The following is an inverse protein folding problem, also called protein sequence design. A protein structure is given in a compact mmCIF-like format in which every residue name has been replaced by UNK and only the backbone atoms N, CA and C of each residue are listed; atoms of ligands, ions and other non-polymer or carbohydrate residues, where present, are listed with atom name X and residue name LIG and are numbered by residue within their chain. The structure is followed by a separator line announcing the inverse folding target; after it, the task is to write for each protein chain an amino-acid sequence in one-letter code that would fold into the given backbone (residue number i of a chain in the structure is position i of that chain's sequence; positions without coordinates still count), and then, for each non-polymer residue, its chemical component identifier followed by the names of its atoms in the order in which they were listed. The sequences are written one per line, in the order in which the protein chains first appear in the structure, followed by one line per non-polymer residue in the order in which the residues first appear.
data_IF_239817471857
#
_entry.id   IF_239817471857
#
_cell.length_a   1.000
_cell.length_b   1.000
_cell.length_c   1.000
_cell.angle_alpha   90.00
_cell.angle_beta   90.00
_cell.angle_gamma   90.00
#
_symmetry.space_group_name_H-M   'P 1'
#
loop_
_entity.id
_entity.type
_entity.pdbx_description
1 polymer ?
#
# COMPACT_ATOMS: atom_id res chain seq x y z
N UNK A 1 32.65 13.63 -7.79
CA UNK A 1 31.78 12.37 -7.97
C UNK A 1 31.04 12.19 -6.33
N UNK A 2 31.66 12.74 -5.58
CA UNK A 2 30.95 13.12 -4.11
C UNK A 2 30.23 13.45 -3.52
N UNK A 3 29.51 14.85 -4.66
CA UNK A 3 28.70 15.49 -4.54
C UNK A 3 27.10 15.48 -5.24
N UNK A 4 27.02 14.06 -5.72
CA UNK A 4 25.70 13.79 -6.42
C UNK A 4 25.00 12.55 -5.34
N UNK A 5 26.21 12.21 -4.60
CA UNK A 5 25.20 10.80 -4.10
C UNK A 5 25.23 11.24 -2.38
N UNK A 6 25.31 13.03 -2.14
CA UNK A 6 25.07 13.45 -0.89
C UNK A 6 23.61 13.81 -1.13
N UNK A 7 22.92 13.94 -1.80
CA UNK A 7 21.48 15.04 -2.06
C UNK A 7 20.25 13.87 -1.44
N UNK A 8 19.49 15.38 -1.30
CA UNK A 8 18.13 14.64 -0.83
C UNK A 8 17.18 13.47 -2.13
N UNK A 9 17.50 13.85 -3.46
CA UNK A 9 16.68 13.44 -4.54
C UNK A 9 17.38 11.99 -4.23
N UNK A 10 19.00 12.05 -4.43
CA UNK A 10 19.37 10.76 -4.66
C UNK A 10 19.26 9.31 -3.74
N UNK A 11 19.85 10.42 -2.45
CA UNK A 11 19.57 9.72 -1.25
C UNK A 11 18.65 9.42 -0.44
N UNK A 12 17.04 9.74 -0.71
CA UNK A 12 16.05 9.35 -0.22
C UNK A 12 15.19 9.35 -0.93
N UNK A 13 14.70 10.15 -1.85
CA UNK A 13 13.37 10.24 -2.79
C UNK A 13 13.92 9.46 -3.90
N UNK A 14 14.53 8.87 -4.88
CA UNK A 14 14.80 7.86 -5.52
C UNK A 14 14.82 6.70 -5.03
N UNK A 15 15.74 6.72 -3.65
CA UNK A 15 15.39 5.21 -3.54
C UNK A 15 14.24 4.84 -3.04
N UNK A 16 13.43 5.64 -2.32
CA UNK A 16 12.28 5.14 -1.60
C UNK A 16 11.00 5.26 -3.06
N UNK A 17 11.34 5.86 -4.08
CA UNK A 17 9.96 5.58 -4.65
C UNK A 17 10.45 3.91 -5.58
N UNK A 18 11.95 3.92 -5.80
CA UNK A 18 12.22 2.36 -6.64
C UNK A 18 12.02 0.88 -5.38
N UNK A 19 12.02 1.02 -4.13
CA UNK A 19 11.21 0.31 -2.96
C UNK A 19 10.10 0.21 -3.01
N UNK A 20 9.58 1.53 -2.53
CA UNK A 20 7.60 1.52 -2.55
C UNK A 20 7.12 0.62 -3.49
N UNK A 21 7.37 1.64 -5.23
CA UNK A 21 6.41 1.06 -5.75
C UNK A 21 6.32 -0.51 -6.49
N UNK A 22 7.68 -1.30 -6.45
CA UNK A 22 7.38 -2.63 -5.94
C UNK A 22 6.60 -3.23 -4.85
N UNK A 23 7.05 -2.82 -3.92
CA UNK A 23 6.09 -3.39 -2.88
C UNK A 23 4.66 -2.89 -2.49
N UNK A 24 4.19 -1.69 -3.46
CA UNK A 24 3.23 -0.99 -3.86
C UNK A 24 2.23 -1.85 -4.45
N UNK A 25 2.65 -3.03 -5.58
CA UNK A 25 1.87 -4.57 -6.32
C UNK A 25 1.29 -4.98 -5.41
N UNK A 26 1.34 -4.89 -4.47
CA UNK A 26 0.13 -5.72 -3.33
C UNK A 26 -1.16 -5.38 -3.89
N UNK A 27 -1.34 -4.01 -4.35
CA UNK A 27 -2.61 -3.21 -4.35
C UNK A 27 -3.32 -3.74 -5.76
N UNK A 28 -2.40 -4.67 -6.49
CA UNK A 28 -2.48 -4.91 -7.93
C UNK A 28 -3.36 -6.31 -7.56
N UNK A 29 -3.79 -7.07 -6.59
CA UNK A 29 -4.27 -8.20 -6.26
C UNK A 29 -5.93 -8.67 -7.31
N UNK A 30 -6.50 -7.53 -7.07
CA UNK A 30 -8.05 -7.32 -8.05
C UNK A 30 -7.40 -8.08 -9.67
N UNK A 31 -6.38 -7.74 -10.21
CA UNK A 31 -5.96 -8.04 -11.44
C UNK A 31 -5.96 -9.43 -11.32
N UNK A 32 -5.44 -9.92 -10.95
CA UNK A 32 -5.18 -11.25 -11.18
C UNK A 32 -5.71 -12.56 -10.69
N UNK A 33 -6.32 -11.90 -9.18
CA UNK A 33 -7.10 -13.32 -8.14
C UNK A 33 -8.09 -14.13 -8.91
N UNK A 34 -8.67 -13.78 -9.86
CA UNK A 34 -9.93 -14.49 -10.85
C UNK A 34 -9.37 -15.50 -11.45
N UNK A 35 -7.97 -14.64 -12.37
CA UNK A 35 -7.20 -16.07 -12.85
C UNK A 35 -6.46 -16.38 -12.52
N UNK A 36 -6.13 -16.71 -11.28
CA UNK A 36 -5.18 -17.60 -10.28
C UNK A 36 -6.41 -18.39 -10.07
N UNK A 37 -7.66 -18.01 -9.39
CA UNK A 37 -9.01 -19.17 -8.89
C UNK A 37 -9.24 -19.92 -10.09
N UNK A 38 -9.58 -19.45 -11.34
CA UNK A 38 -9.43 -20.11 -12.60
C UNK A 38 -8.48 -21.59 -13.06
N UNK A 39 -7.25 -20.96 -13.02
CA UNK A 39 -6.11 -21.94 -13.01
C UNK A 39 -5.91 -23.03 -11.84
N UNK A 40 -6.16 -22.86 -10.90
CA UNK A 40 -5.87 -23.18 -9.96
C UNK A 40 -7.35 -24.21 -9.37
N UNK A 41 -8.77 -23.81 -10.12
CA UNK A 41 -9.85 -24.94 -10.05
C UNK A 41 -10.23 -24.33 -8.48
N UNK A 42 -9.81 -23.14 -8.12
CA UNK A 42 -10.29 -22.88 -6.70
C UNK A 42 -11.16 -21.51 -6.52
N UNK A 43 -11.92 -21.33 -5.73
CA UNK A 43 -13.18 -20.36 -5.26
C UNK A 43 -12.15 -18.95 -5.23
N UNK A 44 -12.60 -17.83 -5.55
CA UNK A 44 -11.89 -16.73 -5.22
C UNK A 44 -11.95 -16.33 -3.80
N UNK A 45 -12.90 -17.07 -3.06
CA UNK A 45 -12.68 -16.51 -1.59
C UNK A 45 -11.37 -17.37 -0.93
N UNK A 46 -11.70 -18.71 -1.30
CA UNK A 46 -10.03 -19.31 -0.84
C UNK A 46 -9.12 -19.06 -1.44
N UNK A 47 -8.84 -18.03 -2.64
CA UNK A 47 -7.33 -17.35 -2.90
C UNK A 47 -7.46 -16.12 -2.41
N UNK A 48 -8.65 -15.53 -2.07
CA UNK A 48 -8.61 -14.12 -1.42
C UNK A 48 -7.07 -13.98 -0.03
N UNK A 49 -7.43 -15.84 0.52
CA UNK A 49 -6.71 -15.48 2.07
C UNK A 49 -4.91 -15.28 1.10
N UNK A 50 -4.99 -15.32 -0.02
CA UNK A 50 -3.32 -14.78 -0.71
C UNK A 50 -3.23 -13.35 -0.15
N UNK A 51 -3.99 -12.97 -0.35
CA UNK A 51 -4.00 -11.40 -0.05
C UNK A 51 -3.74 -10.85 1.59
N UNK A 52 -5.05 -11.32 2.32
CA UNK A 52 -5.11 -11.24 3.56
C UNK A 52 -3.83 -11.80 4.62
N UNK A 53 -3.07 -12.88 3.88
CA UNK A 53 -2.07 -13.68 4.48
C UNK A 53 -0.87 -12.55 4.17
N UNK A 54 -0.94 -11.83 3.03
CA UNK A 54 -0.16 -10.62 2.59
C UNK A 54 0.20 -9.59 3.42
N UNK A 55 -1.13 -9.04 3.66
CA UNK A 55 -1.50 -7.78 4.79
C UNK A 55 -1.00 -8.02 6.15
N UNK A 56 -1.45 -9.22 6.56
CA UNK A 56 -1.24 -9.81 8.06
C UNK A 56 -0.14 -10.02 7.87
N UNK A 57 1.08 -10.56 7.52
CA UNK A 57 2.64 -10.70 7.37
C UNK A 57 3.30 -9.43 7.43
N UNK A 58 2.79 -8.22 6.05
CA UNK A 58 3.23 -7.05 6.09
C UNK A 58 3.47 -6.15 7.77
N UNK A 59 1.90 -6.48 8.27
CA UNK A 59 1.81 -5.66 9.66
C UNK A 59 3.00 -6.20 10.63
N UNK A 60 2.86 -7.67 10.67
CA UNK A 60 3.49 -8.20 11.46
C UNK A 60 4.97 -8.50 11.59
N UNK A 61 5.45 -8.40 10.13
CA UNK A 61 6.86 -8.47 10.30
C UNK A 61 7.29 -6.89 10.39
N UNK A 62 6.54 -6.09 10.04
CA UNK A 62 6.72 -4.73 10.06
C UNK A 62 6.94 -4.32 11.45
N UNK A 63 5.89 -4.20 12.50
CA UNK A 63 6.06 -4.35 13.91
C UNK A 63 7.53 -4.99 14.62
N UNK A 64 7.74 -6.08 13.72
CA UNK A 64 9.01 -6.86 14.35
C UNK A 64 10.67 -6.04 13.90
N UNK A 65 10.25 -5.33 12.48
CA UNK A 65 11.39 -4.76 11.96
C UNK A 65 11.74 -3.85 12.72
N UNK A 66 11.26 -2.54 13.05
CA UNK A 66 11.11 -1.77 13.30
C UNK A 66 12.82 -1.36 14.20
N UNK A 67 13.33 -1.98 14.94
CA UNK A 67 14.42 -2.01 15.67
C UNK A 67 15.40 -2.28 14.92
N UNK A 68 15.08 -2.97 13.95
CA UNK A 68 16.03 -3.35 13.00
C UNK A 68 16.19 -2.41 11.71
N UNK A 69 15.46 -1.94 11.60
CA UNK A 69 15.56 -0.66 10.79
C UNK A 69 16.29 0.42 11.41
N UNK A 70 16.25 1.10 12.70
CA UNK A 70 16.69 1.98 13.44
C UNK A 70 18.59 1.50 13.29
N UNK A 71 18.82 0.27 13.19
CA UNK A 71 20.23 -0.02 13.38
C UNK A 71 20.79 -0.28 11.78
N UNK A 72 19.93 -0.41 11.27
CA UNK A 72 20.44 -0.73 9.91
C UNK A 72 19.17 -0.53 9.01
N UNK A 73 19.58 0.49 8.22
CA UNK A 73 18.42 1.24 7.22
C UNK A 73 19.03 0.31 5.68
N UNK A 74 19.88 -0.29 5.69
CA UNK A 74 20.24 -1.30 4.27
C UNK A 74 19.64 -2.69 4.42
N UNK A 75 18.91 -2.81 5.52
CA UNK A 75 17.64 -4.35 5.89
C UNK A 75 16.65 -4.46 4.26
N UNK A 76 16.79 -4.99 3.81
CA UNK A 76 16.14 -5.47 2.52
C UNK A 76 14.70 -6.00 2.45
N UNK A 77 14.08 -5.46 1.51
CA UNK A 77 12.66 -5.86 1.53
C UNK A 77 12.85 -7.24 -0.02
N UNK A 78 13.83 -7.38 -0.55
CA UNK A 78 14.08 -8.39 -1.69
C UNK A 78 13.70 -9.23 -1.12
N UNK A 79 13.28 -9.96 -0.37
CA UNK A 79 12.71 -11.03 0.38
C UNK A 79 11.66 -11.42 -0.32
N UNK A 80 10.53 -10.05 -0.06
CA UNK A 80 9.23 -10.07 -1.51
C UNK A 80 9.30 -10.36 -2.42
N UNK A 81 10.34 -10.20 -3.47
CA UNK A 81 10.60 -10.50 -4.78
C UNK A 81 10.51 -12.08 -5.04
N UNK A 82 11.26 -13.14 -4.06
CA UNK A 82 11.15 -14.70 -3.72
C UNK A 82 10.10 -14.92 -3.55
N UNK A 83 9.53 -14.21 -2.90
CA UNK A 83 7.68 -14.52 -2.24
C UNK A 83 7.14 -14.41 -4.06
N UNK A 84 7.01 -13.43 -4.06
CA UNK A 84 6.54 -13.10 -6.10
C UNK A 84 6.59 -14.04 -7.20
N UNK A 85 8.53 -14.34 -7.14
CA UNK A 85 8.68 -15.16 -8.23
C UNK A 85 8.01 -16.93 -7.90
N UNK A 86 8.22 -17.00 -6.08
CA UNK A 86 7.48 -18.40 -5.53
C UNK A 86 6.01 -18.18 -5.59
N UNK A 87 5.48 -17.26 -5.77
CA UNK A 87 4.32 -17.31 -6.43
C UNK A 87 3.88 -17.74 -7.69
N UNK A 88 4.34 -17.09 -8.47
CA UNK A 88 4.56 -17.95 -10.14
C UNK A 88 4.71 -19.42 -10.25
N UNK A 89 5.87 -19.80 -9.32
CA UNK A 89 5.92 -21.52 -9.72
C UNK A 89 4.82 -22.04 -8.89
N UNK A 90 4.18 -21.46 -7.90
CA UNK A 90 2.91 -22.25 -7.28
C UNK A 90 2.13 -22.41 -8.36
N UNK A 91 1.86 -21.28 -8.95
CA UNK A 91 0.56 -21.13 -10.14
C UNK A 91 0.73 -22.15 -11.01
N UNK A 92 2.00 -22.63 -11.70
CA UNK A 92 2.61 -23.21 -12.52
C UNK A 92 2.37 -24.98 -12.27
N UNK A 93 2.75 -24.75 -10.61
CA UNK A 93 2.47 -26.03 -10.17
C UNK A 93 1.16 -26.69 -9.97
N UNK A 94 0.09 -25.89 -10.13
CA UNK A 94 -1.40 -25.77 -9.55
C UNK A 94 -1.50 -25.87 -7.96
N UNK A 95 -0.94 -25.18 -7.59
CA UNK A 95 -0.49 -25.38 -5.78
C UNK A 95 -1.04 -24.67 -4.96
N UNK A 96 -2.57 -24.27 -4.61
CA UNK A 96 -2.90 -22.86 -3.84
C UNK A 96 -1.52 -23.04 -2.41
N UNK A 97 -1.29 -23.91 -1.98
CA UNK A 97 -1.01 -23.50 -0.43
C UNK A 97 0.40 -23.04 -0.85
N UNK A 98 1.01 -23.25 -1.56
CA UNK A 98 2.29 -22.20 -2.37
C UNK A 98 2.00 -20.84 -2.31
N UNK A 99 1.19 -20.42 -2.86
CA UNK A 99 0.34 -19.06 -3.51
C UNK A 99 0.03 -18.62 -2.20
N UNK A 100 -0.43 -19.37 -0.98
CA UNK A 100 -0.68 -18.78 0.32
C UNK A 100 1.18 -18.82 1.06
N UNK A 101 1.67 -19.09 1.11
CA UNK A 101 3.23 -19.40 1.68
C UNK A 101 4.01 -18.12 0.77
N UNK A 102 4.04 -18.27 -0.45
CA UNK A 102 5.10 -17.30 -1.35
C UNK A 102 4.29 -15.90 -1.37
N UNK A 103 3.62 -16.02 -2.01
CA UNK A 103 2.64 -14.45 -2.05
C UNK A 103 2.21 -13.87 -0.29
N UNK A 104 1.52 -15.06 0.19
CA UNK A 104 0.72 -14.78 1.74
C UNK A 104 1.91 -14.18 2.60
N UNK A 105 2.87 -15.10 2.79
CA UNK A 105 3.79 -15.08 3.89
C UNK A 105 5.17 -14.35 4.01
N UNK A 106 5.93 -15.16 2.71
CA UNK A 106 7.30 -14.74 2.33
C UNK A 106 7.21 -13.17 1.67
N UNK A 107 6.42 -13.11 0.47
CA UNK A 107 6.41 -11.31 0.12
C UNK A 107 6.13 -11.12 0.97
N UNK A 108 4.70 -10.89 2.20
CA UNK A 108 4.34 -10.31 3.08
C UNK A 108 5.18 -9.66 4.05
N UNK A 109 6.18 -10.82 4.42
CA UNK A 109 7.63 -10.54 5.43
C UNK A 109 8.31 -9.45 4.51
N UNK A 110 8.48 -9.67 3.56
CA UNK A 110 9.50 -8.54 2.65
C UNK A 110 9.05 -7.35 2.55
N UNK A 111 7.41 -7.19 2.27
CA UNK A 111 6.62 -6.00 2.50
C UNK A 111 7.19 -5.08 3.78
N UNK A 112 6.63 -5.74 4.58
CA UNK A 112 6.89 -5.09 6.19
C UNK A 112 8.46 -4.66 6.23
N UNK A 113 8.89 -5.07 6.11
CA UNK A 113 10.55 -4.88 6.41
C UNK A 113 10.76 -3.82 5.44
N UNK A 114 10.42 -3.61 4.86
CA UNK A 114 10.71 -2.86 3.51
C UNK A 114 10.00 -1.52 3.12
N UNK A 115 8.67 -1.33 3.78
CA UNK A 115 8.49 -0.34 3.80
C UNK A 115 9.01 0.75 4.93
N UNK A 116 9.66 0.45 6.45
CA UNK A 116 9.49 1.44 7.37
C UNK A 116 10.99 1.99 6.86
N UNK A 117 11.85 1.30 6.26
CA UNK A 117 12.91 1.97 5.51
C UNK A 117 12.93 3.22 4.79
N UNK A 118 12.32 3.03 3.88
CA UNK A 118 12.20 4.58 3.35
C UNK A 118 11.80 5.83 3.78
N UNK A 119 10.08 5.69 4.40
CA UNK A 119 9.49 6.24 5.44
C UNK A 119 10.37 7.11 6.28
N UNK A 120 11.33 6.14 7.28
CA UNK A 120 12.22 6.72 8.51
C UNK A 120 13.56 7.48 7.42
N UNK A 121 13.73 7.10 6.40
CA UNK A 121 15.09 7.88 6.15
C UNK A 121 14.33 9.08 4.94
N UNK A 122 13.47 9.39 4.63
CA UNK A 122 12.73 10.92 4.23
C UNK A 122 12.52 11.73 5.40
N UNK A 123 11.98 11.27 6.66
CA UNK A 123 11.79 12.02 7.70
C UNK A 123 13.29 12.24 8.41
N UNK A 124 14.51 11.64 8.27
CA UNK A 124 15.68 12.29 8.45
C UNK A 124 16.47 13.64 7.67
N UNK A 125 15.81 13.19 6.21
CA UNK A 125 16.14 14.26 5.30
C UNK A 125 15.24 15.74 5.23
N UNK A 126 14.10 14.99 5.70
CA UNK A 126 13.29 16.51 5.49
C UNK A 126 12.69 16.80 6.91
N UNK A 127 13.68 16.76 7.56
CA UNK A 127 13.22 17.18 9.29
C UNK A 127 12.28 18.25 9.85
N UNK A 128 11.96 19.35 8.56
CA UNK A 128 11.63 20.46 8.85
C UNK A 128 9.68 20.49 8.53
N UNK A 129 10.13 19.29 7.66
CA UNK A 129 8.48 18.58 6.45
C UNK A 129 8.19 17.81 6.69
N UNK A 130 8.60 16.95 7.89
CA UNK A 130 8.23 15.24 8.27
C UNK A 130 6.61 14.64 7.52
N UNK A 131 5.81 15.42 7.33
CA UNK A 131 4.34 15.08 6.68
C UNK A 131 4.70 15.06 5.54
N UNK A 132 5.20 15.39 4.76
CA UNK A 132 5.57 16.02 2.77
C UNK A 132 6.78 14.96 2.67
N UNK A 133 7.32 14.81 3.67
CA UNK A 133 8.74 13.94 3.60
C UNK A 133 8.02 12.04 3.39
N UNK A 134 7.33 11.75 4.79
CA UNK A 134 5.95 10.93 4.71
C UNK A 134 5.30 10.54 3.76
N UNK A 135 4.31 11.47 2.98
CA UNK A 135 3.99 11.49 1.74
C UNK A 135 4.62 10.95 0.35
N UNK A 136 5.56 11.60 0.18
CA UNK A 136 6.49 11.43 -1.03
C UNK A 136 7.11 9.91 -0.53
N UNK A 137 7.55 9.92 0.58
CA UNK A 137 8.13 8.11 0.80
C UNK A 137 6.70 7.43 0.70
N UNK A 138 6.04 7.32 0.65
CA UNK A 138 4.51 6.52 0.34
C UNK A 138 3.75 7.06 -0.80
N UNK A 139 4.11 7.93 -1.23
CA UNK A 139 3.60 8.26 -2.58
C UNK A 139 3.64 6.90 -3.82
N UNK A 140 5.11 6.50 -3.68
CA UNK A 140 5.37 5.40 -4.69
C UNK A 140 4.38 4.11 -4.50
N UNK A 141 4.52 4.07 -3.29
CA UNK A 141 3.23 2.65 -3.12
C UNK A 141 1.58 2.42 -3.62
N UNK A 142 1.39 4.39 -2.81
CA UNK A 142 -0.06 4.48 -4.21
C UNK A 142 0.16 4.85 -5.38
N UNK A 143 0.98 4.96 -6.04
CA UNK A 143 1.32 4.97 -7.98
C UNK A 143 1.53 3.53 -8.39
N UNK A 144 1.70 2.40 -7.22
CA UNK A 144 2.25 1.13 -7.90
C UNK A 144 1.04 0.64 -8.62
N UNK A 145 -0.34 0.75 -8.25
CA UNK A 145 -1.42 0.30 -8.56
C UNK A 145 -1.58 0.90 -10.33
N UNK A 146 -1.48 2.17 -10.04
CA UNK A 146 -1.55 2.88 -11.98
C UNK A 146 -0.57 2.54 -12.56
N UNK A 147 0.45 2.55 -12.40
CA UNK A 147 1.08 1.65 -12.93
C UNK A 147 1.68 0.12 -13.38
N UNK A 148 1.11 -0.71 -12.50
CA UNK A 148 1.84 -1.74 -12.53
C UNK A 148 0.20 -2.57 -12.97
N UNK A 149 -0.70 -2.36 -12.85
CA UNK A 149 -2.00 -3.00 -13.12
C UNK A 149 -1.96 -2.93 -14.69
N UNK A 150 -1.50 -2.02 -15.76
CA UNK A 150 -1.60 -2.01 -17.00
C UNK A 150 -1.09 -2.75 -17.60
N UNK A 151 0.37 -2.82 -16.84
CA UNK A 151 1.87 -3.60 -17.09
C UNK A 151 1.74 -5.17 -17.02
N UNK A 152 0.70 -5.40 -16.03
CA UNK A 152 0.46 -6.85 -15.37
C UNK A 152 -0.43 -7.35 -16.65
N UNK A 153 -1.86 -6.20 -16.78
CA UNK A 153 -2.70 -7.00 -17.78
C UNK A 153 -2.19 -6.86 -19.41
N UNK A 154 -1.09 -6.27 -19.83
CA UNK A 154 -0.77 -6.52 -21.14
C UNK A 154 0.31 -7.83 -20.64
N UNK A 155 1.11 -8.51 -19.69
CA UNK A 155 1.54 -9.34 -19.79
C UNK A 155 0.98 -10.47 -19.91
N UNK A 156 0.06 -10.36 -18.61
CA UNK A 156 -0.83 -11.56 -18.68
C UNK A 156 -1.64 -12.11 -20.32
N UNK A 157 -1.95 -10.48 -20.72
CA UNK A 157 -2.22 -10.82 -22.14
C UNK A 157 -1.43 -11.35 -23.38
N UNK A 158 0.15 -11.20 -22.69
CA UNK A 158 1.06 -11.26 -23.93
C UNK A 158 1.65 -12.86 -23.63
N UNK A 159 2.49 -12.90 -22.44
CA UNK A 159 2.68 -14.32 -22.19
C UNK A 159 2.49 -14.68 -21.17
N UNK A 160 1.11 -14.55 -20.64
CA UNK A 160 0.62 -15.33 -19.78
C UNK A 160 0.51 -15.04 -18.10
N UNK A 161 -0.07 -15.66 -17.32
CA UNK A 161 -0.37 -15.35 -15.57
C UNK A 161 0.90 -15.56 -14.92
N UNK A 162 1.95 -17.04 -15.70
CA UNK A 162 2.83 -17.65 -14.78
C UNK A 162 4.17 -16.66 -15.23
N UNK A 163 4.25 -16.38 -16.28
CA UNK A 163 5.45 -16.09 -16.96
C UNK A 163 5.34 -14.02 -16.61
N UNK A 164 4.40 -13.48 -16.21
CA UNK A 164 3.79 -11.93 -15.89
C UNK A 164 4.65 -12.02 -14.40
N UNK A 165 4.81 -13.21 -13.60
CA UNK A 165 5.43 -12.94 -11.98
C UNK A 165 6.56 -13.25 -12.12
N UNK A 166 7.12 -13.77 -13.21
CA UNK A 166 8.35 -14.28 -13.42
C UNK A 166 9.17 -12.97 -13.49
N UNK A 167 8.70 -11.95 -14.72
CA UNK A 167 9.23 -11.11 -15.48
C UNK A 167 8.79 -9.75 -14.46
N UNK A 168 7.92 -9.21 -13.16
CA UNK A 168 8.10 -8.58 -12.61
C UNK A 168 8.67 -8.71 -11.58
N UNK A 169 8.89 -10.06 -10.82
CA UNK A 169 10.05 -10.25 -9.80
C UNK A 169 11.17 -10.05 -10.19
N UNK A 170 12.23 -10.14 -11.47
CA UNK A 170 12.88 -9.72 -11.80
C UNK A 170 13.19 -8.65 -11.79
N UNK A 171 12.34 -7.26 -12.94
CA UNK A 171 12.28 -6.50 -12.71
C UNK A 171 12.40 -5.38 -11.24
N UNK A 172 11.90 -6.00 -10.31
CA UNK A 172 11.22 -5.45 -9.04
C UNK A 172 12.40 -5.73 -8.23
N UNK A 173 13.06 -6.63 -8.36
CA UNK A 173 14.34 -6.83 -8.12
C UNK A 173 15.57 -6.30 -7.87
N UNK A 174 15.63 -5.76 -9.61
CA UNK A 174 16.36 -4.62 -10.11
C UNK A 174 16.16 -3.37 -9.40
N UNK A 175 15.21 -2.62 -9.31
CA UNK A 175 14.71 -1.85 -8.63
C UNK A 175 14.97 -1.40 -7.51
N UNK A 176 14.35 -2.38 -6.37
CA UNK A 176 14.84 -2.86 -5.44
C UNK A 176 16.32 -3.17 -4.60
N UNK A 177 17.13 -3.31 -5.73
CA UNK A 177 18.85 -3.93 -5.39
C UNK A 177 19.13 -2.12 -5.86
N UNK A 178 18.89 -1.44 -6.74
CA UNK A 178 19.28 0.21 -7.11
C UNK A 178 19.05 0.67 -6.25
N UNK A 179 17.73 0.72 -5.41
CA UNK A 179 17.28 1.64 -4.39
C UNK A 179 18.06 1.30 -2.97
N UNK A 180 18.60 0.09 -2.86
CA UNK A 180 19.19 -0.41 -1.73
C UNK A 180 21.01 0.16 -1.75
N UNK A 181 21.09 0.62 -2.68
CA UNK A 181 22.53 0.43 -2.94
C UNK A 181 22.32 2.32 -3.13
N UNK A 182 21.27 3.17 -3.47
CA UNK A 182 21.34 4.40 -3.20
C UNK A 182 20.87 4.71 -1.82
N UNK A 183 19.93 4.30 -0.93
CA UNK A 183 19.71 4.82 0.01
C UNK A 183 20.80 5.45 1.23
N UNK A 184 20.76 6.26 1.53
CA UNK A 184 21.86 6.61 2.80
C UNK A 184 20.99 7.47 3.41
N UNK A 185 21.30 7.63 5.09
CA UNK A 185 21.20 8.42 5.97
C UNK A 185 21.96 9.97 5.67
N UNK A 186 21.01 11.11 6.03
CA UNK A 186 22.02 12.52 6.25
C UNK A 186 23.34 12.52 7.12
N UNK A 187 24.41 13.09 6.32
CA UNK A 187 25.57 13.53 6.85
C UNK A 187 25.31 13.82 8.53
N UNK A 188 26.34 13.00 9.53
CA UNK A 188 26.02 13.51 10.65
C UNK A 188 25.18 12.30 11.36
N UNK A 189 24.48 11.60 11.28
CA UNK A 189 23.50 11.07 11.50
C UNK A 189 23.97 9.57 12.15
N UNK A 190 23.87 9.30 13.48
CA UNK A 190 24.51 8.57 13.98
C UNK A 190 23.40 7.18 14.89
N UNK A 191 23.60 6.07 14.96
CA UNK A 191 22.97 5.36 15.62
C UNK A 191 23.37 5.52 16.98
N UNK A 192 22.54 5.78 17.81
CA UNK A 192 22.82 6.08 19.15
C UNK A 192 21.68 4.56 19.68
N UNK A 193 22.05 3.58 20.86
CA UNK A 193 21.29 2.71 20.95
C UNK A 193 20.89 2.98 22.47
N UNK A 194 20.96 3.70 23.31
CA UNK A 194 20.49 4.53 24.29
C UNK A 194 19.28 5.23 24.40
N UNK A 195 19.19 5.92 23.19
CA UNK A 195 17.92 6.47 22.67
C UNK A 195 16.93 5.81 21.76
N UNK A 196 17.60 5.04 21.01
CA UNK A 196 16.90 4.01 19.74
C UNK A 196 15.98 3.24 20.31
N UNK A 197 16.35 2.47 21.80
CA UNK A 197 15.91 1.34 22.34
C UNK A 197 14.75 2.08 23.38
N UNK A 198 13.31 2.24 22.93
CA UNK A 198 11.66 2.40 23.60
C UNK A 198 11.33 1.05 23.36
N UNK A 199 11.55 0.13 24.27
CA UNK A 199 10.54 -1.04 24.90
C UNK A 199 9.81 -1.27 24.46
N UNK A 200 9.42 -1.95 23.75
CA UNK A 200 7.68 -2.27 23.10
C UNK A 200 6.52 -2.43 24.46
N UNK A 201 7.10 -2.68 25.52
CA UNK A 201 6.24 -2.88 26.61
C UNK A 201 6.17 -1.54 27.33
N UNK A 202 6.95 -0.36 26.83
CA UNK A 202 6.86 1.05 27.58
C UNK A 202 5.67 1.42 26.63
N UNK A 203 5.34 1.36 25.07
CA UNK A 203 4.64 1.91 24.29
C UNK A 203 3.51 1.38 24.63
N UNK A 204 3.17 -0.13 24.49
CA UNK A 204 1.97 -0.67 24.74
C UNK A 204 1.26 -0.17 25.76
N UNK A 205 2.05 0.39 26.81
CA UNK A 205 1.65 0.52 28.15
C UNK A 205 0.62 2.24 28.30
N UNK A 206 1.19 2.54 27.19
CA UNK A 206 0.30 4.32 26.71
C UNK A 206 -0.62 4.09 26.25
N UNK A 207 -1.81 4.62 26.78
CA UNK A 207 -3.25 4.65 25.76
C UNK A 207 -3.69 5.40 25.14
N UNK A 208 -2.31 6.64 24.96
CA UNK A 208 -2.19 7.22 23.28
C UNK A 208 -1.75 6.44 22.10
N UNK A 209 -1.02 4.89 22.48
CA UNK A 209 -0.82 4.05 21.49
C UNK A 209 -1.91 3.58 20.98
N UNK A 210 -2.60 2.98 21.69
CA UNK A 210 -3.90 2.56 21.64
C UNK A 210 -5.02 3.04 20.57
N UNK A 211 -5.64 4.25 20.91
CA UNK A 211 -5.71 5.70 20.55
C UNK A 211 -5.97 5.79 18.80
N UNK A 212 -4.52 5.54 18.57
CA UNK A 212 -3.50 6.00 17.07
C UNK A 212 -3.81 4.36 16.76
N UNK A 213 -3.36 3.68 17.16
CA UNK A 213 -3.95 2.06 16.73
C UNK A 213 -5.10 1.60 16.19
N UNK A 214 -6.13 2.05 16.91
CA UNK A 214 -7.61 2.02 16.37
C UNK A 214 -7.78 2.91 15.35
N UNK A 215 -7.54 3.95 15.15
CA UNK A 215 -8.12 5.18 14.49
C UNK A 215 -7.24 4.31 13.35
N UNK A 216 -6.35 3.91 13.25
CA UNK A 216 -5.04 3.21 12.31
C UNK A 216 -5.98 2.28 11.51
N UNK A 217 -5.97 1.12 12.40
CA UNK A 217 -7.30 0.07 12.14
C UNK A 217 -8.46 0.42 11.17
N UNK A 218 -8.91 1.31 11.55
CA UNK A 218 -10.22 1.77 11.25
C UNK A 218 -10.31 2.26 9.70
N UNK A 219 -9.14 3.49 9.46
CA UNK A 219 -8.80 3.65 8.53
C UNK A 219 -8.71 2.93 7.36
N UNK A 220 -7.41 1.72 7.80
CA UNK A 220 -6.83 0.84 6.76
C UNK A 220 -8.17 -0.48 6.23
N UNK A 221 -9.09 -0.79 7.37
CA UNK A 221 -9.87 -1.27 7.05
C UNK A 221 -10.98 -0.92 6.30
N UNK A 222 -11.31 0.00 6.33
CA UNK A 222 -11.94 0.84 5.45
C UNK A 222 -11.18 0.98 3.95
N UNK A 223 -9.82 1.02 3.73
CA UNK A 223 -9.57 1.14 2.33
C UNK A 223 -8.82 -0.32 2.03
N UNK A 224 -8.64 -1.10 2.63
CA UNK A 224 -8.27 -2.01 1.72
C UNK A 224 -9.73 -3.28 1.53
N UNK A 225 -10.46 -2.76 1.96
CA UNK A 225 -11.77 -3.37 2.10
C UNK A 225 -12.11 -3.30 0.40
N UNK A 226 -12.46 -1.86 -0.09
CA UNK A 226 -12.76 -1.27 -0.82
C UNK A 226 -11.76 -1.24 -2.17
N UNK A 227 -10.33 -1.30 -1.89
CA UNK A 227 -9.10 -1.86 -2.94
C UNK A 227 -9.44 -3.22 -3.01
N UNK A 228 -9.69 -4.19 -1.99
CA UNK A 228 -9.78 -5.82 -2.97
C UNK A 228 -11.18 -6.24 -3.25
N UNK A 229 -11.96 -5.03 -3.44
CA UNK A 229 -13.44 -5.38 -4.17
C UNK A 229 -13.60 -4.61 -5.21
N UNK A 230 -12.79 -3.55 -5.56
CA UNK A 230 -13.00 -2.55 -6.35
C UNK A 230 -13.84 -2.55 -7.68
N UNK A 231 -12.83 -3.58 -8.33
CA UNK A 231 -13.56 -4.31 -9.45
C UNK A 231 -14.88 -5.11 -9.49
N UNK A 232 -15.26 -5.48 -8.91
CA UNK A 232 -16.61 -6.65 -8.60
C UNK A 232 -17.19 -5.25 -8.39
N UNK A 233 -17.19 -4.50 -6.98
CA UNK A 233 -18.21 -3.37 -7.42
C UNK A 233 -18.11 -2.48 -8.58
N UNK A 234 -17.31 -2.38 -9.01
CA UNK A 234 -17.71 -1.69 -10.47
C UNK A 234 -18.40 -2.47 -11.88
N UNK A 235 -18.22 -3.44 -11.80
CA UNK A 235 -18.52 -4.66 -12.63
C UNK A 235 -20.11 -4.88 -12.29
N UNK A 236 -20.47 -5.02 -10.61
CA UNK A 236 -22.03 -5.01 -10.44
C UNK A 236 -22.59 -3.45 -10.94
N UNK A 237 -22.24 -2.49 -10.64
CA UNK A 237 -22.98 -1.27 -10.58
C UNK A 237 -22.80 -0.92 -12.04
N UNK A 238 -22.14 -1.68 -13.27
CA UNK A 238 -21.91 -1.19 -14.70
C UNK A 238 -22.87 -2.16 -15.29
N UNK A 239 -23.04 -2.85 -14.45
CA UNK A 239 -23.98 -4.57 -15.05
C UNK A 239 -25.68 -3.76 -15.32
N UNK A 240 -25.87 -3.06 -14.27
CA UNK A 240 -27.43 -2.17 -13.81
C UNK A 240 -27.13 -1.89 -14.90
N UNK A 241 -26.63 -0.80 -15.70
CA UNK A 241 -26.96 -0.23 -16.80
C UNK A 241 -27.72 -0.99 -18.03
N UNK A 242 -28.70 -0.43 -18.52
CA UNK A 242 -29.61 -0.75 -19.55
C UNK A 242 -29.04 -1.12 -20.40
N UNK A 243 -27.99 -0.62 -20.89
CA UNK A 243 -26.79 -0.79 -22.60
C UNK A 243 -26.24 -2.20 -21.96
N UNK A 244 -26.13 -2.43 -20.60
CA UNK A 244 -24.98 -3.80 -20.74
C UNK A 244 -26.11 -4.83 -20.04
N UNK A 245 -27.45 -4.63 -19.93
CA UNK A 245 -27.67 -5.79 -18.58
C UNK A 245 -28.43 -6.87 -20.39
N UNK A 246 -28.18 -6.87 -21.70
CA UNK A 246 -28.59 -8.27 -21.85
C UNK A 246 -27.02 -8.68 -22.38
N UNK A 247 -25.80 -8.01 -22.35
CA UNK A 247 -25.02 -8.85 -22.68
C UNK A 247 -24.56 -10.10 -21.99
N UNK A 248 -23.74 -10.86 -23.03
CA UNK A 248 -23.17 -11.89 -22.58
C UNK A 248 -22.12 -12.01 -21.89
N UNK A 249 -21.69 -12.49 -20.65
CA UNK A 249 -20.48 -12.40 -19.48
C UNK A 249 -19.59 -11.99 -20.34
N UNK A 250 -18.79 -12.79 -21.66
CA UNK A 250 -17.74 -12.10 -22.46
C UNK A 250 -17.91 -11.26 -23.23
N UNK A 251 -18.95 -10.23 -23.56
CA UNK A 251 -19.28 -8.92 -24.06
C UNK A 251 -19.00 -7.92 -23.39
N UNK A 252 -19.94 -8.11 -22.33
CA UNK A 252 -19.96 -7.20 -21.20
C UNK A 252 -18.23 -7.37 -20.41
N UNK A 253 -17.73 -8.10 -20.39
CA UNK A 253 -16.51 -7.75 -19.94
C UNK A 253 -15.48 -7.35 -20.33
N UNK A 254 -15.62 -7.45 -21.76
CA UNK A 254 -15.17 -6.93 -22.63
C UNK A 254 -15.50 -5.27 -23.10
N UNK A 255 -16.71 -4.90 -22.77
CA UNK A 255 -17.36 -3.50 -23.02
C UNK A 255 -16.51 -2.77 -21.82
N UNK A 256 -16.36 -3.35 -20.69
CA UNK A 256 -16.33 -2.32 -19.78
C UNK A 256 -14.83 -2.75 -18.95
N UNK A 257 -14.20 -3.13 -19.67
CA UNK A 257 -12.59 -3.33 -19.50
C UNK A 257 -12.06 -2.26 -19.25
N UNK A 258 -11.70 -1.10 -20.15
CA UNK A 258 -11.31 0.25 -20.47
C UNK A 258 -12.18 1.00 -19.48
N UNK A 259 -12.93 1.14 -18.97
CA UNK A 259 -14.00 1.55 -18.05
C UNK A 259 -13.06 1.34 -16.52
N UNK A 260 -12.95 -0.35 -16.35
CA UNK A 260 -12.36 -0.43 -15.25
C UNK A 260 -11.14 0.05 -14.78
N UNK A 261 -10.21 -0.18 -15.80
CA UNK A 261 -8.86 0.20 -16.23
C UNK A 261 -8.86 1.52 -15.65
N UNK A 262 -9.50 2.75 -16.42
CA UNK A 262 -9.22 4.14 -15.88
C UNK A 262 -9.94 4.09 -14.69
N UNK A 263 -10.55 3.59 -14.15
CA UNK A 263 -11.37 4.19 -12.70
C UNK A 263 -10.30 3.65 -11.94
N UNK A 264 -9.46 2.15 -11.97
CA UNK A 264 -8.45 1.89 -11.20
C UNK A 264 -7.26 2.94 -10.90
N UNK A 265 -7.18 3.40 -12.62
CA UNK A 265 -5.95 4.37 -12.35
C UNK A 265 -6.36 5.75 -11.70
N UNK A 266 -7.36 6.01 -12.03
CA UNK A 266 -7.93 7.17 -11.19
C UNK A 266 -7.71 6.76 -9.67
N UNK A 267 -8.41 6.49 -8.98
CA UNK A 267 -8.61 5.52 -7.85
C UNK A 267 -6.91 5.59 -6.89
N UNK A 268 -6.25 5.36 -8.13
CA UNK A 268 -4.46 5.13 -7.38
C UNK A 268 -3.78 6.36 -7.48
N UNK A 269 -4.53 7.16 -8.50
CA UNK A 269 -4.16 8.72 -8.46
C UNK A 269 -4.69 9.54 -7.34
N UNK A 270 -5.90 8.99 -6.41
CA UNK A 270 -6.11 9.69 -5.51
C UNK A 270 -6.35 8.80 -4.48
N UNK A 271 -5.77 8.43 -4.12
CA UNK A 271 -4.87 7.17 -3.03
C UNK A 271 -3.60 8.17 -2.92
N UNK A 272 -3.23 8.39 -3.73
CA UNK A 272 -1.41 9.40 -4.63
C UNK A 272 -2.01 10.58 -3.47
N UNK A 273 -2.78 10.96 -4.45
CA UNK A 273 -3.01 12.41 -3.82
C UNK A 273 -3.40 12.72 -2.39
N UNK A 274 -3.88 11.96 -1.77
CA UNK A 274 -4.25 11.60 -0.45
C UNK A 274 -2.91 11.58 0.83
N UNK A 275 -1.90 10.53 -0.27
CA UNK A 275 -0.68 10.42 0.76
C UNK A 275 -0.30 11.58 0.78
N UNK A 276 0.16 12.38 -0.44
CA UNK A 276 0.96 13.32 -0.15
C UNK A 276 0.16 14.77 0.67
N UNK A 277 -1.55 15.12 0.58
CA UNK A 277 -2.12 16.04 1.00
C UNK A 277 -2.33 15.88 2.29
N UNK A 278 -2.93 14.97 2.74
CA UNK A 278 -3.38 15.09 4.27
C UNK A 278 -2.07 15.01 4.89
N UNK A 279 -1.26 13.95 4.61
CA UNK A 279 0.53 14.39 5.00
C UNK A 279 0.94 15.69 5.01
N UNK A 280 0.77 16.46 4.33
CA UNK A 280 1.68 17.78 4.14
C UNK A 280 0.62 18.78 5.09
N UNK A 281 -1.14 18.69 4.66
CA UNK A 281 -2.00 18.99 5.93
C UNK A 281 -1.28 19.10 7.33
N UNK A 282 -0.90 17.65 7.66
CA UNK A 282 -0.78 17.38 9.03
C UNK A 282 0.59 18.51 9.40
N UNK A 283 1.34 19.16 8.39
CA UNK A 283 2.25 19.69 9.09
C UNK A 283 2.17 21.36 9.05
N UNK A 284 0.95 21.26 9.11
CA UNK A 284 0.40 22.92 9.41
C UNK A 284 -0.48 23.19 10.34
N UNK A 285 -0.85 21.88 10.72
CA UNK A 285 -1.92 21.76 12.01
C UNK A 285 -1.24 21.61 13.17
N UNK A 286 -1.56 22.18 14.98
CA UNK A 286 -1.27 21.77 15.93
C UNK A 286 -1.54 20.62 16.23
N UNK A 287 -2.18 20.11 15.82
CA UNK A 287 -2.81 18.93 16.48
C UNK A 287 -2.81 17.35 14.80
N UNK A 288 -2.03 16.76 14.91
CA UNK A 288 -1.80 16.14 14.05
C UNK A 288 -3.28 15.26 13.93
N UNK A 289 -3.70 15.04 14.27
CA UNK A 289 -5.10 14.18 14.68
C UNK A 289 -5.93 14.42 14.06
N UNK A 290 -6.20 16.14 13.96
CA UNK A 290 -7.37 16.56 13.26
C UNK A 290 -7.30 16.00 11.39
N UNK A 291 -5.81 15.39 11.15
CA UNK A 291 -5.96 14.81 9.59
C UNK A 291 -6.79 13.43 9.70
N UNK A 292 -7.15 12.46 11.23
CA UNK A 292 -7.86 11.60 10.81
C UNK A 292 -9.37 11.66 11.30
N UNK A 293 -9.81 12.55 11.53
CA UNK A 293 -11.23 13.22 11.91
C UNK A 293 -11.90 13.98 10.68
N UNK A 294 -10.75 14.71 9.86
CA UNK A 294 -11.54 15.04 8.36
C UNK A 294 -11.76 13.86 7.50
N UNK A 295 -10.68 13.11 7.68
CA UNK A 295 -10.68 11.54 6.68
C UNK A 295 -12.07 10.70 6.69
N UNK A 296 -12.35 10.40 8.75
CA UNK A 296 -13.34 9.62 8.61
C UNK A 296 -14.48 10.36 8.64
N UNK A 297 -14.72 12.37 8.37
CA UNK A 297 -15.88 12.45 8.41
C UNK A 297 -16.18 12.25 6.55
N UNK A 298 -14.90 12.50 6.02
CA UNK A 298 -15.33 12.55 4.74
C UNK A 298 -15.38 11.12 4.32
N UNK A 299 -15.26 10.43 4.80
CA UNK A 299 -15.60 8.81 4.08
C UNK A 299 -17.21 8.27 4.83
N UNK A 300 -17.63 9.10 6.15
CA UNK A 300 -18.97 8.73 6.15
C UNK A 300 -19.56 9.17 5.39
N UNK A 301 -19.29 10.59 5.11
CA UNK A 301 -20.39 11.17 4.26
C UNK A 301 -20.61 10.96 3.48
N UNK A 302 -19.50 10.25 2.16
CA UNK A 302 -19.40 9.69 0.67
C UNK A 302 -20.21 8.12 1.10
N UNK A 303 -20.02 8.04 1.86
CA UNK A 303 -20.68 6.65 2.25
C UNK A 303 -22.22 6.55 2.47
N UNK A 304 -22.77 7.22 2.98
CA UNK A 304 -24.16 8.17 3.22
C UNK A 304 -24.45 8.41 2.53
N UNK A 305 -23.66 9.43 1.45
CA UNK A 305 -24.04 9.32 -0.01
C UNK A 305 -24.54 8.43 -0.87
N UNK A 306 -23.60 7.50 -0.53
CA UNK A 306 -23.96 6.12 -1.87
C UNK A 306 -24.84 5.40 -1.14
N UNK A 307 -25.35 5.13 0.00
CA UNK A 307 -26.35 4.76 0.75
C UNK A 307 -27.55 5.16 0.49
N UNK A 308 -27.66 6.20 0.68
CA UNK A 308 -29.53 7.22 -0.08
C UNK A 308 -29.30 7.73 -1.75
N UNK A 309 -28.39 7.11 -2.10
CA UNK A 309 -28.68 7.34 -3.73
C UNK A 309 -29.14 5.79 -4.08
N UNK A 310 -30.30 5.48 -3.70
CA UNK A 310 -30.70 4.38 -4.00
C UNK A 310 -31.56 4.07 -6.08
N UNK A 311 -30.92 5.44 -6.63
CA UNK A 311 -31.37 5.45 -8.24
C UNK A 311 -30.47 4.58 -9.15
N UNK A 312 -31.04 3.63 -9.65
CA UNK A 312 -29.82 2.89 -10.62
C UNK A 312 -29.51 3.83 -11.80
N UNK A 313 -28.20 3.75 -12.15
CA UNK A 313 -28.12 4.50 -13.38
C UNK A 313 -26.81 5.78 -12.95
N UNK A 314 -26.88 6.35 -13.97
CA UNK A 314 -25.83 7.85 -13.47
C UNK A 314 -25.15 8.01 -12.37
N UNK A 315 -26.50 8.70 -11.50
CA UNK A 315 -26.55 8.96 -9.84
C UNK A 315 -26.10 7.98 -9.14
N UNK A 316 -26.17 6.22 -8.97
CA UNK A 316 -25.49 5.92 -8.46
C UNK A 316 -24.01 5.68 -8.56
N UNK A 317 -23.37 5.76 -10.08
CA UNK A 317 -22.63 5.52 -10.20
C UNK A 317 -21.25 6.71 -10.55
N UNK A 318 -21.83 7.76 -9.88
CA UNK A 318 -21.08 8.72 -9.33
C UNK A 318 -21.05 9.23 -7.68
N UNK A 319 -22.07 8.35 -7.02
CA UNK A 319 -21.97 8.03 -5.54
C UNK A 319 -20.97 6.86 -5.44
N UNK A 320 -20.93 5.96 -5.88
CA UNK A 320 -20.09 4.91 -5.66
C UNK A 320 -18.51 5.18 -6.32
N UNK A 321 -18.33 6.17 -7.67
CA UNK A 321 -16.95 6.80 -7.53
C UNK A 321 -16.44 7.72 -6.89
N UNK A 322 -17.53 8.51 -6.23
CA UNK A 322 -17.14 9.30 -4.97
C UNK A 322 -16.64 8.67 -3.91
N UNK A 323 -17.54 7.53 -3.12
CA UNK A 323 -17.11 6.70 -2.37
C UNK A 323 -15.47 6.25 -2.65
N UNK A 324 -15.63 5.16 -3.75
CA UNK A 324 -14.55 4.81 -4.08
C UNK A 324 -13.13 6.13 -4.24
N UNK A 325 -12.66 6.87 -4.46
CA UNK A 325 -11.82 7.77 -4.73
C UNK A 325 -11.85 8.38 -3.52
N UNK A 326 -12.71 9.08 -2.84
CA UNK A 326 -12.33 9.62 -1.40
C UNK A 326 -12.20 8.97 -0.05
N UNK A 327 -12.53 8.08 -0.27
CA UNK A 327 -12.33 6.77 1.17
C UNK A 327 -10.48 6.26 0.74
N UNK A 328 -10.27 5.86 -0.34
CA UNK A 328 -8.99 5.49 -1.06
C UNK A 328 -7.98 6.82 -0.85
N UNK A 329 -8.40 8.00 -1.00
CA UNK A 329 -7.35 9.06 -0.55
C UNK A 329 -7.45 9.34 1.00
N UNK A 330 -8.49 8.98 1.57
CA UNK A 330 -8.54 9.36 3.32
C UNK A 330 -7.98 7.62 3.99
N UNK A 331 -7.33 6.72 3.02
CA UNK A 331 -6.89 5.75 3.83
C UNK A 331 -5.17 5.64 3.22
N UNK A 332 -5.13 6.36 1.61
CA UNK A 332 -3.73 6.74 1.38
C UNK A 332 -3.17 7.93 2.46
N UNK A 333 -3.56 9.19 2.98
CA UNK A 333 -3.66 10.07 3.63
C UNK A 333 -3.27 9.63 5.51
N UNK A 334 -4.09 8.54 6.01
CA UNK A 334 -4.02 7.72 7.35
C UNK A 334 -2.87 7.48 7.14
N UNK A 335 -2.60 6.59 6.20
CA UNK A 335 -1.13 5.96 6.20
C UNK A 335 0.42 6.76 6.25
N UNK A 336 0.12 7.86 5.30
CA UNK A 336 1.28 8.86 5.16
C UNK A 336 1.67 9.97 6.78
N UNK A 337 0.24 10.17 7.27
CA UNK A 337 0.22 10.84 8.36
C UNK A 337 0.29 10.55 9.53
N UNK A 338 0.44 8.96 10.00
CA UNK A 338 0.62 7.87 11.09
C UNK A 338 2.23 7.98 11.32
N UNK A 339 3.10 8.41 10.76
CA UNK A 339 4.63 8.08 11.21
C UNK A 339 4.44 9.74 11.91
N UNK A 340 4.25 10.61 11.42
CA UNK A 340 4.66 11.75 11.82
C UNK A 340 3.62 12.08 12.92
N UNK A 341 2.34 11.67 13.17
CA UNK A 341 1.60 11.22 14.18
C UNK A 341 2.50 10.77 15.51
N UNK A 342 2.81 9.70 14.98
CA UNK A 342 3.47 8.67 16.43
C UNK A 342 5.03 9.74 16.72
N UNK A 343 5.46 10.54 15.93
CA UNK A 343 6.92 11.31 16.00
C UNK A 343 6.41 12.33 16.85
N UNK A 344 5.08 12.89 16.59
CA UNK A 344 4.74 14.01 17.73
C UNK A 344 4.37 13.45 19.26
N UNK A 345 3.84 11.95 19.56
CA UNK A 345 3.70 11.75 20.88
C UNK A 345 4.71 10.99 21.60
N UNK A 346 5.90 10.29 20.57
CA UNK A 346 6.86 9.31 21.16
C UNK A 346 8.30 9.48 20.24
N UNK A 347 8.11 10.69 19.65
CA UNK A 347 9.43 11.34 19.57
C UNK A 347 9.85 10.18 18.21
N UNK A 348 11.14 11.46 17.34
CA UNK A 348 11.79 10.71 15.99
C UNK A 348 12.49 9.77 15.88
N UNK A 349 13.07 9.11 17.14
CA UNK A 349 14.07 8.09 17.58
C UNK A 349 13.56 7.07 17.84
N UNK A 350 12.14 6.91 17.92
CA UNK A 350 11.19 5.80 18.44
C UNK A 350 10.32 5.67 16.85
N UNK A 351 10.56 6.59 15.96
CA UNK A 351 9.58 6.64 15.03
C UNK A 351 9.45 4.97 14.39
N UNK A 352 10.38 4.37 14.06
CA UNK A 352 10.76 2.94 13.75
C UNK A 352 9.41 1.83 14.52
N UNK A 353 10.19 1.87 15.24
CA UNK A 353 9.49 0.79 16.25
C UNK A 353 7.96 0.78 16.40
N UNK A 354 7.44 2.52 16.88
CA UNK A 354 6.19 3.08 17.11
C UNK A 354 5.83 2.62 15.67
N UNK A 355 5.62 3.09 14.24
CA UNK A 355 5.10 2.69 13.39
C UNK A 355 5.00 1.72 13.22
N UNK A 356 6.21 0.39 13.47
CA UNK A 356 6.17 -1.04 13.24
C UNK A 356 4.70 -1.69 13.83
N UNK A 357 4.98 -1.07 15.44
CA UNK A 357 3.80 -1.82 16.05
C UNK A 357 3.11 -1.48 15.66
N UNK A 358 2.45 -0.03 15.26
CA UNK A 358 0.99 0.41 14.48
C UNK A 358 0.47 -0.15 13.41
N UNK A 359 1.62 -0.75 12.66
CA UNK A 359 1.19 -1.37 11.09
C UNK A 359 0.52 -2.66 11.44
N UNK A 360 0.73 -3.27 12.91
CA UNK A 360 -0.34 -4.86 13.23
C UNK A 360 -1.24 -4.29 13.15
N UNK A 361 -1.91 -3.19 12.99
CA UNK A 361 -3.56 -2.70 12.95
C UNK A 361 -4.26 -3.30 11.29
#
# INVERSE_FOLDING_TARGET
MARFTENRWTSAIIPALLIHIPIGTVYCWSVFKQLIADRLHASPASVEWGFSLAIFFLGMSAAFAGPMVEKNIKKSALVSMVGFAGTGVSIALNFLPGVFICYGAIMGIGLGVGYLTPVKNLMLWFADNKGLATGIAVAGFGLAKAIASPLMEYLIGTVGLVSMFFILAAVYAVMMFVGFLLIKRPAGWVYDPATSHVSRKTILKKPVFWGIWIAFYINITCGLALISQEKDILHDVLRAFPQYANLSPAKFAAAISGIIGLVLAVDSVFNTAGRVGFSTLSDHLKRRETVYQVIFIMSIAVCLLQIFTNSIGNALLWAVLAMLFLVNAGYGGGFSTLPVLLDQHFGTKTVSTTHGLTLSA
#
